data_IF_732730005749
#
_entry.id   IF_732730005749
#
_cell.length_a   1.000
_cell.length_b   1.000
_cell.length_c   1.000
_cell.angle_alpha   90.00
_cell.angle_beta   90.00
_cell.angle_gamma   90.00
#
_symmetry.space_group_name_H-M   'P 1'
#
loop_
_entity.id
_entity.type
_entity.pdbx_description
1 polymer ?
#
# COMPACT_ATOMS: atom_id res chain seq x y z
N UNK A 1 -26.57 3.28 -3.28
CA UNK A 1 -26.06 4.34 -3.82
C UNK A 1 -26.42 5.11 -3.42
N UNK A 2 -25.66 5.57 -2.10
CA UNK A 2 -27.10 7.28 -1.42
C UNK A 2 -26.27 8.33 -2.03
N UNK A 3 -26.04 8.97 -3.00
CA UNK A 3 -25.38 10.02 -3.91
C UNK A 3 -24.90 11.08 -2.67
N UNK A 4 -24.19 11.60 -2.48
CA UNK A 4 -24.04 12.97 -1.70
C UNK A 4 -25.20 13.91 -1.96
N UNK A 5 -26.29 14.25 -1.01
CA UNK A 5 -26.97 15.39 -0.60
C UNK A 5 -26.52 16.39 -1.01
N UNK A 6 -26.51 17.13 -2.15
CA UNK A 6 -26.70 18.82 -2.63
C UNK A 6 -27.75 19.08 -2.38
N UNK A 7 -27.83 20.10 -1.39
CA UNK A 7 -29.09 21.18 -0.87
C UNK A 7 -28.41 22.31 -1.80
N UNK A 8 -30.10 23.09 -2.06
CA UNK A 8 -29.64 24.34 -2.95
C UNK A 8 -31.03 24.96 -2.49
N UNK A 9 -30.05 26.52 -2.34
CA UNK A 9 -31.48 27.17 -1.80
C UNK A 9 -32.03 28.55 -2.84
N UNK A 10 -33.10 28.47 -3.12
CA UNK A 10 -33.96 29.81 -4.04
C UNK A 10 -34.18 30.41 -3.46
N UNK A 11 -33.85 31.86 -3.30
CA UNK A 11 -34.84 33.03 -3.01
C UNK A 11 -35.95 33.23 -3.85
N UNK A 12 -37.21 33.77 -3.91
CA UNK A 12 -38.61 33.73 -4.37
C UNK A 12 -38.50 35.53 -3.99
N UNK A 13 -38.99 36.14 -4.95
CA UNK A 13 -39.11 37.70 -5.20
C UNK A 13 -40.05 38.26 -3.75
N UNK A 14 -40.44 37.42 -3.15
CA UNK A 14 -41.19 37.92 -2.25
C UNK A 14 -40.50 37.69 -0.94
N UNK A 15 -39.49 36.95 -0.94
CA UNK A 15 -38.17 36.99 0.36
C UNK A 15 -38.22 35.77 1.00
N UNK A 16 -38.96 34.71 0.34
CA UNK A 16 -39.34 33.26 0.86
C UNK A 16 -37.91 32.60 0.63
N UNK A 17 -37.46 31.60 1.05
CA UNK A 17 -35.98 31.13 0.63
C UNK A 17 -36.60 29.83 0.68
N UNK A 18 -36.75 28.98 -0.58
CA UNK A 18 -36.79 27.38 -0.54
C UNK A 18 -35.73 26.37 -0.52
N UNK A 19 -35.30 25.63 -0.13
CA UNK A 19 -34.47 24.74 0.05
C UNK A 19 -34.74 23.36 -0.79
N UNK A 20 -34.23 22.75 -1.67
CA UNK A 20 -34.37 21.60 -2.70
C UNK A 20 -33.10 20.92 -2.34
N UNK A 21 -33.42 19.46 -2.14
CA UNK A 21 -32.23 18.19 -2.78
C UNK A 21 -32.41 18.07 -4.23
N UNK A 22 -31.12 18.01 -4.41
CA UNK A 22 -30.87 17.91 -5.88
C UNK A 22 -30.91 16.15 -5.74
N UNK A 23 -31.33 15.51 -6.59
CA UNK A 23 -31.68 13.89 -6.77
C UNK A 23 -30.92 13.66 -7.77
N UNK A 24 -30.84 13.87 -9.07
CA UNK A 24 -30.22 13.72 -10.25
C UNK A 24 -29.50 15.05 -11.02
N UNK A 25 -28.72 14.45 -11.57
CA UNK A 25 -27.62 14.91 -12.37
C UNK A 25 -27.63 14.34 -13.55
N UNK A 26 -27.55 15.60 -14.45
CA UNK A 26 -27.85 14.96 -16.33
C UNK A 26 -27.52 15.83 -16.89
N UNK A 27 -26.98 15.19 -18.39
CA UNK A 27 -26.65 16.50 -19.64
C UNK A 27 -27.74 16.94 -20.02
N UNK A 28 -27.90 18.22 -20.51
CA UNK A 28 -28.85 18.22 -21.50
C UNK A 28 -28.76 18.89 -22.68
N UNK A 29 -29.17 17.58 -23.68
CA UNK A 29 -28.05 17.87 -24.70
C UNK A 29 -28.80 19.16 -25.88
N UNK A 30 -29.65 19.53 -25.19
CA UNK A 30 -29.79 20.69 -26.26
C UNK A 30 -29.38 22.57 -26.00
N UNK A 31 -29.52 22.09 -24.47
CA UNK A 31 -28.65 23.40 -24.05
C UNK A 31 -27.70 23.01 -23.71
N UNK A 32 -26.79 21.73 -24.22
CA UNK A 32 -25.18 21.98 -24.02
C UNK A 32 -24.85 21.99 -22.63
N UNK A 33 -25.70 21.76 -21.16
CA UNK A 33 -25.01 22.20 -20.45
C UNK A 33 -25.01 20.89 -19.18
N UNK A 34 -24.92 21.04 -17.98
CA UNK A 34 -25.22 20.03 -16.94
C UNK A 34 -26.17 20.41 -16.05
N UNK A 35 -26.96 19.80 -15.83
CA UNK A 35 -28.31 20.29 -15.37
C UNK A 35 -28.32 18.86 -14.25
N UNK A 36 -29.28 19.15 -12.98
CA UNK A 36 -29.69 18.68 -12.07
C UNK A 36 -31.24 18.81 -12.33
N UNK A 37 -32.01 17.64 -11.67
CA UNK A 37 -33.25 17.42 -11.03
C UNK A 37 -33.07 17.81 -9.65
N UNK A 38 -34.01 18.39 -9.16
CA UNK A 38 -34.36 19.23 -8.04
C UNK A 38 -35.69 19.08 -7.21
N UNK A 39 -35.78 18.36 -6.10
CA UNK A 39 -37.22 18.54 -5.69
C UNK A 39 -37.21 19.67 -4.22
N UNK A 40 -38.36 19.96 -3.90
CA UNK A 40 -38.27 20.94 -3.35
C UNK A 40 -38.71 20.05 -1.48
N UNK A 41 -37.72 20.63 -0.67
CA UNK A 41 -37.97 19.60 0.70
C UNK A 41 -38.39 20.55 1.16
N UNK A 42 -38.22 22.36 1.56
CA UNK A 42 -39.25 22.55 2.81
C UNK A 42 -38.89 24.41 2.25
N UNK A 43 -39.08 25.08 3.39
CA UNK A 43 -38.64 26.32 2.74
C UNK A 43 -37.73 26.81 4.33
N UNK A 44 -37.32 27.87 4.02
CA UNK A 44 -36.31 28.38 5.50
C UNK A 44 -37.27 29.53 6.38
N UNK A 45 -37.38 28.73 7.47
CA UNK A 45 -38.42 30.01 8.53
C UNK A 45 -37.38 31.72 8.39
N UNK A 46 -37.61 32.79 8.40
CA UNK A 46 -37.07 33.65 8.42
C UNK A 46 -36.63 34.65 9.46
N UNK A 47 -37.36 33.89 10.81
CA UNK A 47 -36.72 33.92 11.97
C UNK A 47 -35.75 33.03 12.84
N UNK A 48 -36.25 32.19 12.45
CA UNK A 48 -35.22 31.27 12.91
C UNK A 48 -34.30 30.25 12.01
N UNK A 49 -33.83 30.69 11.03
CA UNK A 49 -33.37 29.66 9.99
C UNK A 49 -33.59 28.30 9.86
N UNK A 50 -34.43 28.08 10.36
CA UNK A 50 -34.28 26.21 10.17
C UNK A 50 -35.39 26.32 9.17
N UNK A 51 -35.52 24.72 8.77
CA UNK A 51 -36.03 24.18 7.75
C UNK A 51 -37.22 23.77 8.03
N UNK A 52 -38.59 24.68 7.09
CA UNK A 52 -39.46 23.89 7.69
C UNK A 52 -39.94 22.77 6.46
N UNK A 53 -39.76 21.54 7.14
CA UNK A 53 -40.37 20.50 5.52
C UNK A 53 -41.56 21.28 5.08
N UNK A 54 -41.64 20.50 3.29
CA UNK A 54 -42.75 20.51 2.83
C UNK A 54 -43.99 19.49 3.35
N UNK A 55 -45.23 20.41 2.87
CA UNK A 55 -46.73 18.98 3.30
C UNK A 55 -46.62 18.01 2.53
N UNK A 56 -45.43 17.92 1.03
CA UNK A 56 -45.54 16.77 0.43
C UNK A 56 -44.76 16.09 0.49
N UNK A 57 -44.10 16.02 1.66
CA UNK A 57 -42.66 14.80 1.91
C UNK A 57 -43.55 13.51 2.74
N UNK A 58 -43.23 12.38 2.96
CA UNK A 58 -44.11 11.46 3.98
C UNK A 58 -42.89 11.51 4.78
N UNK A 59 -43.62 10.83 5.61
CA UNK A 59 -43.16 11.39 7.14
C UNK A 59 -41.77 10.57 7.14
N UNK A 60 -41.39 9.26 6.73
CA UNK A 60 -40.23 9.07 6.41
C UNK A 60 -39.23 9.95 6.10
N UNK A 61 -39.16 10.61 4.96
CA UNK A 61 -38.17 11.92 4.40
C UNK A 61 -38.61 12.82 5.23
N UNK A 62 -40.07 13.29 5.88
CA UNK A 62 -39.74 14.45 6.99
C UNK A 62 -39.05 13.77 8.03
N UNK A 63 -38.96 12.80 8.45
CA UNK A 63 -37.70 12.39 9.69
C UNK A 63 -36.62 12.49 9.36
N UNK A 64 -36.10 12.09 8.06
CA UNK A 64 -34.59 12.32 7.86
C UNK A 64 -33.88 13.66 6.96
N UNK A 65 -35.27 15.03 7.55
CA UNK A 65 -34.33 16.17 7.47
C UNK A 65 -34.65 16.39 8.99
N UNK A 66 -35.24 15.75 9.64
CA UNK A 66 -34.94 16.47 11.35
C UNK A 66 -33.28 16.74 11.32
N UNK A 67 -33.27 18.42 11.91
CA UNK A 67 -31.67 18.53 12.35
C UNK A 67 -30.98 17.56 13.67
N UNK A 68 -32.34 16.52 14.05
CA UNK A 68 -31.94 15.60 15.45
C UNK A 68 -32.23 14.16 14.69
N UNK A 69 -31.56 14.02 13.86
CA UNK A 69 -31.38 12.79 13.00
C UNK A 69 -29.67 12.07 13.96
N UNK A 70 -30.17 11.47 14.91
CA UNK A 70 -29.32 10.96 16.29
C UNK A 70 -29.23 9.74 16.24
N UNK A 71 -29.43 8.86 15.73
CA UNK A 71 -28.77 7.51 15.14
C UNK A 71 -28.18 7.45 14.23
N UNK A 72 -26.60 7.02 14.35
CA UNK A 72 -25.76 7.07 13.33
C UNK A 72 -25.43 5.45 13.09
N UNK A 73 -25.20 5.19 11.70
CA UNK A 73 -25.02 3.89 11.51
C UNK A 73 -23.96 3.49 11.17
N UNK A 74 -22.93 2.47 11.31
CA UNK A 74 -21.36 2.07 10.94
C UNK A 74 -21.33 0.86 10.91
N UNK A 75 -20.25 0.41 10.05
CA UNK A 75 -20.21 -0.44 9.93
C UNK A 75 -18.42 -0.86 10.66
N UNK A 76 -18.51 -2.05 11.46
CA UNK A 76 -17.44 -2.56 12.54
C UNK A 76 -17.00 -3.72 11.77
N UNK A 77 -17.43 -4.57 10.88
CA UNK A 77 -16.64 -5.68 10.55
C UNK A 77 -15.24 -5.90 10.05
N UNK A 78 -14.88 -4.65 9.21
CA UNK A 78 -13.84 -4.46 8.88
C UNK A 78 -12.85 -3.98 10.20
N UNK A 79 -13.47 -3.08 10.84
CA UNK A 79 -12.52 -2.14 11.90
C UNK A 79 -12.38 -3.43 12.96
N UNK A 80 -12.85 -4.58 13.34
CA UNK A 80 -12.89 -5.72 14.34
C UNK A 80 -11.24 -6.40 13.86
N UNK A 81 -11.27 -6.55 12.38
CA UNK A 81 -10.25 -7.55 12.36
C UNK A 81 -9.14 -6.68 11.87
N UNK A 82 -8.90 -5.23 11.40
CA UNK A 82 -7.51 -4.42 11.20
C UNK A 82 -7.36 -3.96 12.15
N UNK A 83 -8.13 -3.89 13.35
CA UNK A 83 -7.33 -3.20 14.77
C UNK A 83 -6.60 -4.50 15.66
N UNK A 84 -7.13 -5.81 15.02
CA UNK A 84 -6.37 -6.90 15.79
C UNK A 84 -5.03 -6.98 15.27
N UNK A 85 -5.22 -7.04 13.75
CA UNK A 85 -4.27 -6.78 13.28
C UNK A 85 -2.57 -6.00 13.68
N UNK A 86 -3.65 -4.58 13.99
CA UNK A 86 -3.03 -3.58 14.05
C UNK A 86 -1.84 -3.95 15.87
N UNK A 87 -2.98 -4.49 16.52
CA UNK A 87 -3.08 -4.57 17.89
C UNK A 87 -1.44 -6.00 17.51
N UNK A 88 -1.47 -6.77 16.86
CA UNK A 88 -0.95 -8.06 17.22
C UNK A 88 0.52 -7.43 16.68
N UNK A 89 0.74 -6.96 15.40
CA UNK A 89 1.84 -6.30 14.74
C UNK A 89 2.21 -5.09 15.14
N UNK A 90 0.98 -3.98 15.82
CA UNK A 90 1.69 -2.74 16.53
C UNK A 90 2.19 -1.42 15.42
N UNK A 91 1.66 -1.66 14.50
CA UNK A 91 2.16 -0.58 13.00
C UNK A 91 1.75 0.58 13.42
N UNK A 92 0.54 0.81 14.21
CA UNK A 92 -0.15 2.47 14.51
C UNK A 92 1.14 2.96 15.24
N UNK A 93 1.27 1.93 16.36
CA UNK A 93 2.32 2.78 17.46
C UNK A 93 3.37 2.75 16.56
N UNK A 94 4.25 2.27 16.09
CA UNK A 94 5.26 2.69 14.90
C UNK A 94 5.01 4.13 14.16
N UNK A 95 3.86 4.23 13.58
CA UNK A 95 3.70 4.96 12.30
C UNK A 95 3.25 6.32 13.63
N UNK A 96 2.44 5.91 14.88
CA UNK A 96 2.22 7.17 15.66
C UNK A 96 3.51 8.08 16.38
N UNK A 97 5.19 7.35 16.15
CA UNK A 97 6.24 7.93 16.18
C UNK A 97 6.36 8.70 15.30
N UNK A 98 6.59 8.22 14.24
CA UNK A 98 6.69 8.82 12.88
C UNK A 98 6.39 10.28 12.16
N UNK A 99 4.82 9.67 12.27
CA UNK A 99 3.91 10.76 11.81
C UNK A 99 2.51 11.28 13.17
N UNK A 100 3.29 11.80 13.99
CA UNK A 100 2.34 11.97 15.38
C UNK A 100 0.96 12.36 14.76
N UNK A 101 1.32 13.25 14.42
CA UNK A 101 0.17 14.20 13.74
C UNK A 101 -0.68 13.87 13.11
N UNK A 102 -0.70 12.73 12.28
CA UNK A 102 -1.32 12.02 11.06
C UNK A 102 -1.60 10.71 10.97
N UNK A 103 -1.28 10.11 12.04
CA UNK A 103 -1.21 8.74 11.81
C UNK A 103 -2.66 8.03 11.27
N UNK A 104 -3.19 8.07 12.27
CA UNK A 104 -4.67 7.91 12.26
C UNK A 104 -5.16 8.14 11.04
N UNK A 105 -5.39 9.43 10.07
CA UNK A 105 -5.78 9.57 9.01
C UNK A 105 -4.92 8.85 8.28
N UNK A 106 -3.63 8.86 8.11
CA UNK A 106 -2.31 7.38 7.31
C UNK A 106 -3.71 6.01 7.41
N UNK A 107 -3.65 5.32 8.60
CA UNK A 107 -4.17 4.19 9.24
C UNK A 107 -5.45 3.58 8.42
N UNK A 108 -6.92 4.70 8.93
CA UNK A 108 -7.85 4.99 8.29
C UNK A 108 -7.61 4.74 6.70
N UNK A 109 -6.82 5.52 5.85
CA UNK A 109 -6.58 5.41 4.10
C UNK A 109 -6.27 4.03 4.09
N UNK A 110 -5.32 3.28 4.70
CA UNK A 110 -4.56 2.08 4.75
C UNK A 110 -6.02 1.17 5.02
N UNK A 111 -6.29 1.29 5.89
CA UNK A 111 -7.79 0.66 6.03
C UNK A 111 -8.62 0.29 4.88
N UNK A 112 -9.13 1.49 4.38
CA UNK A 112 -9.95 1.62 3.04
C UNK A 112 -8.72 0.78 1.98
N UNK A 113 -7.40 1.32 1.26
CA UNK A 113 -7.01 0.41 0.23
C UNK A 113 -7.45 -1.12 0.96
N UNK A 114 -7.03 -1.52 2.29
CA UNK A 114 -7.26 -2.88 2.34
C UNK A 114 -8.59 -3.58 2.01
N UNK A 115 -9.59 -3.06 2.08
CA UNK A 115 -10.64 -3.13 2.54
C UNK A 115 -11.65 -3.37 1.12
N UNK A 116 -11.32 -2.31 -0.16
CA UNK A 116 -11.46 -2.19 -1.26
C UNK A 116 -10.58 -2.29 -2.20
N UNK A 117 -9.59 -2.22 -2.38
CA UNK A 117 -8.37 -1.90 -3.56
C UNK A 117 -9.03 -0.91 -4.54
N UNK A 118 -9.45 0.44 -4.03
CA UNK A 118 -10.07 1.75 -5.18
C UNK A 118 -8.99 2.63 -4.64
N UNK A 119 -9.24 3.57 -5.76
CA UNK A 119 -8.28 5.08 -5.41
C UNK A 119 -8.86 5.83 -4.34
N UNK A 120 -7.85 5.92 -3.37
CA UNK A 120 -7.86 6.76 -2.40
C UNK A 120 -8.80 7.83 -2.64
N UNK A 121 -9.29 8.60 -3.63
CA UNK A 121 -10.28 9.78 -3.99
C UNK A 121 -12.04 9.21 -3.63
N UNK A 122 -12.12 7.91 -3.66
CA UNK A 122 -13.26 7.58 -2.75
C UNK A 122 -13.37 7.21 -1.62
N UNK A 123 -12.36 7.35 -0.71
CA UNK A 123 -11.64 7.20 0.92
C UNK A 123 -13.09 7.92 1.47
N UNK A 124 -13.36 8.72 1.46
CA UNK A 124 -14.22 9.56 2.56
C UNK A 124 -15.41 8.98 2.18
N UNK A 125 -16.26 9.04 1.56
CA UNK A 125 -17.30 7.67 1.51
C UNK A 125 -17.15 6.68 2.33
N UNK A 126 -16.58 6.23 2.25
CA UNK A 126 -16.39 5.01 2.85
C UNK A 126 -15.62 5.34 4.19
N UNK A 127 -15.12 6.18 4.41
CA UNK A 127 -14.78 6.43 6.06
C UNK A 127 -16.02 6.94 6.93
N UNK A 128 -16.83 7.64 6.23
CA UNK A 128 -17.86 8.40 6.97
C UNK A 128 -18.89 6.93 7.08
N UNK A 129 -18.76 5.92 6.45
CA UNK A 129 -19.55 4.92 6.87
C UNK A 129 -19.56 3.41 7.61
N UNK A 130 -17.92 3.94 7.67
CA UNK A 130 -17.22 2.38 8.71
C UNK A 130 -16.54 3.37 9.67
N UNK A 131 -16.21 2.67 11.02
CA UNK A 131 -15.24 2.93 12.28
C UNK A 131 -14.03 2.85 11.34
N UNK A 132 -13.59 3.59 11.90
CA UNK A 132 -12.17 4.25 11.26
C UNK A 132 -11.15 4.71 12.56
N UNK A 133 -10.26 4.95 12.59
CA UNK A 133 -9.13 5.37 13.80
C UNK A 133 -9.16 7.10 13.42
N UNK A 134 -10.06 7.78 12.30
CA UNK A 134 -9.78 9.25 12.19
C UNK A 134 -11.56 9.51 12.36
N UNK A 135 -11.55 10.36 12.60
CA UNK A 135 -13.28 10.73 12.85
C UNK A 135 -13.26 12.07 11.68
N UNK A 136 -12.70 12.69 11.18
CA UNK A 136 -12.60 14.00 10.67
C UNK A 136 -12.70 13.78 8.97
N UNK A 137 -12.93 14.51 8.26
CA UNK A 137 -13.07 14.11 6.74
C UNK A 137 -11.90 14.44 6.09
N UNK A 138 -12.10 13.41 5.21
CA UNK A 138 -10.90 12.86 4.22
C UNK A 138 -11.19 13.18 2.57
N UNK A 139 -11.45 14.01 2.47
CA UNK A 139 -11.54 14.34 1.11
C UNK A 139 -10.58 14.33 0.21
N UNK A 140 -11.08 14.09 -0.67
CA UNK A 140 -9.38 14.20 -2.18
C UNK A 140 -9.00 15.22 -1.52
N UNK A 141 -8.85 16.90 -1.66
CA UNK A 141 -8.47 17.54 -1.02
C UNK A 141 -7.19 17.33 -0.09
N UNK A 142 -7.93 17.48 0.93
CA UNK A 142 -7.00 16.76 2.12
C UNK A 142 -6.08 15.57 2.03
N UNK A 143 -6.63 14.38 1.81
CA UNK A 143 -6.06 13.20 1.11
C UNK A 143 -4.72 13.95 0.23
N UNK A 144 -4.74 15.01 -0.49
CA UNK A 144 -3.66 15.37 -1.36
C UNK A 144 -2.80 16.02 -0.70
N UNK A 145 -3.15 16.75 0.30
CA UNK A 145 -2.59 17.69 1.50
C UNK A 145 -1.86 16.56 2.43
N UNK A 146 -2.10 15.58 2.73
CA UNK A 146 -1.77 14.79 3.82
C UNK A 146 -0.51 13.90 3.22
N UNK A 147 -0.83 13.13 1.51
CA UNK A 147 0.10 12.57 0.77
C UNK A 147 1.64 13.52 0.97
N UNK A 148 1.00 14.82 0.55
CA UNK A 148 2.40 16.06 0.42
C UNK A 148 3.18 15.87 1.83
N UNK A 149 2.53 15.80 2.46
CA UNK A 149 3.19 16.03 3.98
C UNK A 149 3.81 14.64 4.57
N UNK A 150 3.62 13.43 3.76
CA UNK A 150 4.40 12.64 4.11
C UNK A 150 5.61 12.54 3.07
N UNK A 151 6.95 13.18 4.28
CA UNK A 151 8.17 13.23 3.71
C UNK A 151 8.76 12.28 3.81
N UNK A 152 10.20 12.27 2.67
CA UNK A 152 10.96 11.15 3.17
C UNK A 152 11.38 10.45 4.54
N UNK A 153 11.88 11.89 5.00
CA UNK A 153 12.44 11.80 6.66
C UNK A 153 11.20 11.18 7.69
N UNK A 154 9.88 11.18 7.55
CA UNK A 154 8.98 10.48 8.08
C UNK A 154 9.01 9.01 7.60
N UNK A 155 9.02 8.80 6.26
CA UNK A 155 9.02 7.44 6.04
C UNK A 155 10.15 6.46 7.06
N UNK A 156 11.51 7.49 6.71
CA UNK A 156 12.81 6.55 6.97
C UNK A 156 11.95 6.47 8.36
N UNK A 157 12.08 7.27 8.84
CA UNK A 157 11.88 7.15 10.64
C UNK A 157 10.81 6.01 10.39
N UNK A 158 9.62 6.05 10.07
CA UNK A 158 8.89 4.60 10.28
C UNK A 158 9.85 3.51 9.65
N UNK A 159 10.36 3.02 8.51
CA UNK A 159 10.83 1.94 8.45
C UNK A 159 12.13 1.66 9.49
N UNK A 160 12.75 2.70 10.09
CA UNK A 160 13.56 2.31 11.06
C UNK A 160 13.14 2.63 12.61
N UNK A 161 11.92 2.36 13.10
CA UNK A 161 10.89 1.60 14.20
C UNK A 161 10.70 0.80 13.76
N UNK A 162 9.94 0.44 12.50
CA UNK A 162 8.93 -0.95 11.81
C UNK A 162 10.07 -2.09 11.84
N UNK A 163 10.86 -1.46 11.00
CA UNK A 163 12.14 -2.95 10.51
C UNK A 163 12.24 -3.30 11.61
N UNK A 164 12.99 -2.45 13.16
CA UNK A 164 13.63 -2.97 14.46
C UNK A 164 12.75 -4.21 14.78
N UNK A 165 11.65 -3.67 14.31
CA UNK A 165 10.08 -4.62 15.27
C UNK A 165 10.21 -6.30 15.04
N UNK A 166 10.42 -6.13 13.56
CA UNK A 166 10.33 -7.04 12.33
C UNK A 166 11.65 -7.56 12.31
N UNK A 167 12.29 -7.19 12.17
CA UNK A 167 13.80 -8.07 12.07
C UNK A 167 14.50 -8.73 12.85
N UNK A 168 14.43 -8.70 14.83
CA UNK A 168 14.91 -9.05 15.85
C UNK A 168 14.76 -10.79 15.76
N UNK A 169 13.81 -11.54 14.92
CA UNK A 169 13.82 -13.10 15.13
C UNK A 169 13.83 -13.75 13.69
N UNK A 170 14.16 -12.68 12.20
CA UNK A 170 13.30 -12.96 10.48
C UNK A 170 14.93 -13.30 9.77
N UNK A 171 14.41 -14.14 9.02
CA UNK A 171 15.25 -14.03 7.72
C UNK A 171 14.76 -13.32 6.76
N UNK A 172 15.47 -11.97 5.97
CA UNK A 172 14.96 -11.38 4.96
C UNK A 172 14.57 -11.46 3.86
N UNK A 173 13.74 -11.99 2.92
CA UNK A 173 14.02 -11.95 2.02
C UNK A 173 13.70 -10.93 0.76
N UNK A 174 14.72 -10.76 -0.36
CA UNK A 174 14.61 -9.54 -1.31
C UNK A 174 14.22 -10.03 -2.12
N UNK A 175 13.07 -9.16 -2.78
CA UNK A 175 12.70 -9.67 -4.01
C UNK A 175 11.91 -8.44 -4.96
N UNK A 176 11.86 -7.96 -5.99
CA UNK A 176 11.82 -7.24 -7.13
C UNK A 176 10.19 -7.63 -8.06
N UNK A 177 8.53 -6.86 -7.36
CA UNK A 177 8.18 -6.67 -8.17
C UNK A 177 7.74 -5.67 -9.27
N UNK A 178 7.20 -6.03 -10.18
CA UNK A 178 6.67 -4.81 -11.17
C UNK A 178 5.64 -4.74 -11.38
N UNK A 179 5.36 -3.19 -11.27
CA UNK A 179 2.97 -2.78 -11.74
C UNK A 179 3.47 -2.02 -12.95
N UNK A 180 2.60 -2.61 -13.87
CA UNK A 180 2.52 -2.00 -15.28
C UNK A 180 1.47 -0.80 -14.90
N UNK A 181 1.65 0.41 -16.05
CA UNK A 181 1.48 1.48 -15.54
C UNK A 181 0.89 2.04 -16.81
N UNK A 182 -0.13 2.88 -17.22
CA UNK A 182 -0.38 3.66 -18.71
C UNK A 182 0.29 5.52 -18.09
N UNK A 183 0.77 5.11 -16.74
CA UNK A 183 0.96 6.78 -16.58
C UNK A 183 2.06 7.72 -17.10
N UNK A 184 1.94 8.64 -17.68
CA UNK A 184 2.81 9.41 -18.92
C UNK A 184 3.75 10.50 -18.04
N UNK A 185 3.26 10.72 -16.77
CA UNK A 185 3.80 12.01 -15.71
C UNK A 185 4.25 11.27 -14.57
N UNK A 186 4.74 10.03 -14.54
CA UNK A 186 5.67 9.09 -13.51
C UNK A 186 6.90 9.16 -14.20
N UNK A 187 8.10 9.45 -13.50
CA UNK A 187 9.26 9.18 -13.80
C UNK A 187 10.01 7.85 -13.94
N UNK A 188 9.39 7.48 -12.79
CA UNK A 188 9.61 6.11 -12.36
C UNK A 188 8.85 4.50 -13.18
N UNK A 189 8.03 4.96 -13.91
CA UNK A 189 7.46 4.10 -15.44
C UNK A 189 8.41 4.41 -16.18
N UNK A 190 8.66 3.48 -16.26
CA UNK A 190 9.80 2.80 -17.93
C UNK A 190 9.60 1.76 -18.60
N UNK A 191 10.28 1.49 -19.48
CA UNK A 191 10.42 0.01 -20.27
C UNK A 191 11.27 -0.69 -19.82
N UNK A 192 10.93 -2.34 -18.88
CA UNK A 192 12.29 -3.06 -18.25
C UNK A 192 11.40 -4.42 -18.63
N UNK A 193 11.79 -5.41 -17.67
CA UNK A 193 11.55 -6.79 -18.11
C UNK A 193 10.12 -7.23 -17.21
N UNK A 194 8.96 -7.18 -17.86
CA UNK A 194 7.77 -7.05 -17.42
C UNK A 194 7.54 -8.75 -16.94
N UNK A 195 7.58 -8.84 -15.64
CA UNK A 195 7.57 -10.49 -15.29
C UNK A 195 6.46 -11.13 -15.85
N UNK A 196 5.44 -10.25 -15.83
CA UNK A 196 4.29 -10.75 -16.21
C UNK A 196 3.44 -10.77 -17.86
N UNK A 197 4.57 -10.40 -18.30
CA UNK A 197 4.86 -10.51 -19.90
C UNK A 197 3.87 -9.17 -20.71
N UNK A 198 3.13 -8.43 -20.02
CA UNK A 198 2.70 -7.58 -20.37
C UNK A 198 3.50 -6.27 -20.80
N UNK A 199 2.90 -5.52 -22.19
CA UNK A 199 3.76 -4.89 -22.96
C UNK A 199 3.18 -3.49 -22.52
N UNK A 200 3.76 -3.29 -21.59
CA UNK A 200 3.25 -1.91 -20.75
C UNK A 200 4.55 -1.29 -19.93
N UNK A 201 5.38 -0.62 -20.28
CA UNK A 201 6.23 0.07 -19.31
C UNK A 201 5.79 -0.03 -17.78
N UNK A 202 6.71 -0.15 -16.82
CA UNK A 202 6.59 -0.65 -15.49
C UNK A 202 7.00 0.72 -14.43
N UNK A 203 6.61 0.31 -13.44
CA UNK A 203 7.22 0.95 -11.85
C UNK A 203 7.88 -0.50 -11.40
N UNK A 204 9.20 -0.66 -10.79
CA UNK A 204 9.89 -1.91 -10.21
C UNK A 204 9.21 -1.30 -8.63
N UNK A 205 9.17 -2.26 -7.92
CA UNK A 205 8.85 -2.49 -6.26
C UNK A 205 9.64 -3.54 -5.59
N UNK A 206 11.19 -2.67 -5.31
CA UNK A 206 11.84 -3.68 -4.39
C UNK A 206 11.59 -3.87 -3.14
N UNK A 207 11.28 -5.04 -2.28
CA UNK A 207 10.46 -5.06 -1.37
C UNK A 207 11.79 -6.33 -0.43
N UNK A 208 11.71 -5.48 0.95
CA UNK A 208 12.45 -6.62 1.86
C UNK A 208 10.69 -7.11 2.74
N UNK A 209 11.27 -8.43 3.18
CA UNK A 209 9.83 -9.13 4.26
C UNK A 209 10.87 -10.08 4.93
N UNK A 210 10.18 -10.16 5.95
CA UNK A 210 10.34 -11.48 7.09
C UNK A 210 9.87 -12.90 6.52
N UNK A 211 10.41 -13.56 6.47
CA UNK A 211 9.93 -14.99 5.92
C UNK A 211 9.19 -15.54 7.01
N UNK A 212 9.78 -15.56 8.43
CA UNK A 212 8.77 -15.99 9.25
C UNK A 212 7.46 -15.35 9.21
N UNK A 213 7.39 -14.12 9.86
CA UNK A 213 6.22 -13.09 10.31
C UNK A 213 5.93 -12.74 9.10
N UNK A 214 6.02 -13.01 7.64
CA UNK A 214 5.40 -12.58 6.50
C UNK A 214 4.91 -11.22 6.56
N UNK A 215 6.02 -10.11 6.86
CA UNK A 215 5.67 -9.17 7.17
C UNK A 215 6.48 -8.06 6.85
N UNK A 216 6.31 -7.06 5.82
CA UNK A 216 7.15 -6.54 4.86
C UNK A 216 8.09 -5.17 5.91
N UNK A 217 9.06 -5.40 5.63
CA UNK A 217 10.10 -4.43 6.14
C UNK A 217 10.41 -2.98 5.90
N UNK A 218 10.83 -2.83 4.36
CA UNK A 218 10.86 -1.78 4.03
C UNK A 218 10.44 -2.19 2.30
N UNK A 219 9.85 -1.12 1.71
CA UNK A 219 10.02 -1.08 0.11
C UNK A 219 10.71 -0.05 -0.46
N UNK A 220 10.68 -0.02 -1.42
CA UNK A 220 11.57 1.29 -2.80
C UNK A 220 11.33 0.75 -3.93
N UNK A 221 10.62 2.10 -4.41
CA UNK A 221 10.32 2.53 -6.04
C UNK A 221 11.54 2.66 -6.51
N UNK A 222 11.33 2.02 -7.45
CA UNK A 222 13.15 1.69 -8.73
C UNK A 222 11.64 2.27 -10.19
N UNK A 223 12.51 3.39 -11.40
CA UNK A 223 12.34 3.30 -12.62
C UNK A 223 12.05 1.58 -13.03
N UNK A 224 11.45 1.38 -13.75
CA UNK A 224 11.02 -0.21 -14.39
C UNK A 224 12.80 -0.66 -15.09
N UNK A 225 12.94 -0.20 -16.17
CA UNK A 225 14.35 -0.11 -16.55
C UNK A 225 15.76 -0.65 -15.69
N UNK A 226 15.68 -0.29 -14.18
CA UNK A 226 16.47 -0.76 -13.42
C UNK A 226 16.31 -2.40 -13.19
N UNK A 227 17.97 -2.71 -13.23
CA UNK A 227 17.50 -4.58 -13.80
C UNK A 227 17.85 -4.81 -11.85
N UNK A 228 17.41 -6.10 -11.78
CA UNK A 228 17.31 -6.55 -10.64
C UNK A 228 18.78 -6.47 -10.16
N UNK A 229 19.67 -7.17 -10.48
CA UNK A 229 21.04 -6.92 -10.13
C UNK A 229 21.96 -5.89 -9.48
N UNK A 230 21.31 -4.49 -9.99
CA UNK A 230 21.74 -3.50 -9.76
C UNK A 230 21.14 -2.75 -8.46
N UNK A 231 20.48 -3.04 -8.16
CA UNK A 231 19.45 -2.97 -6.84
C UNK A 231 19.87 -2.95 -5.45
N UNK A 232 20.59 -3.99 -5.49
CA UNK A 232 21.14 -4.83 -4.22
C UNK A 232 22.08 -3.64 -3.65
N UNK A 233 22.79 -2.73 -4.26
CA UNK A 233 23.40 -2.06 -3.92
C UNK A 233 22.99 -0.77 -3.33
N UNK A 234 21.84 0.04 -3.82
CA UNK A 234 21.10 0.46 -2.75
C UNK A 234 20.41 -0.05 -1.66
N UNK A 235 19.89 -1.16 -1.67
CA UNK A 235 19.30 -1.49 -0.62
C UNK A 235 20.20 -1.71 0.80
N UNK A 236 21.70 -2.33 0.55
CA UNK A 236 22.56 -2.34 1.13
C UNK A 236 23.02 -1.38 2.06
N UNK A 237 22.86 0.08 1.25
CA UNK A 237 23.22 1.55 1.42
C UNK A 237 22.03 1.99 3.00
N UNK A 238 21.12 1.61 2.30
CA UNK A 238 19.46 1.58 3.07
C UNK A 238 19.60 1.60 4.39
N UNK A 239 20.08 -0.16 4.24
CA UNK A 239 19.74 -1.15 5.88
C UNK A 239 20.96 0.02 6.76
N UNK A 240 22.35 0.30 6.12
CA UNK A 240 23.67 0.71 6.86
C UNK A 240 22.22 2.28 7.51
N UNK A 241 21.92 2.83 6.77
CA UNK A 241 21.70 4.70 6.80
C UNK A 241 20.73 3.93 8.16
N UNK A 242 19.43 3.05 7.81
CA UNK A 242 18.36 2.77 8.97
C UNK A 242 19.10 2.05 10.42
N UNK A 243 20.16 1.65 10.14
CA UNK A 243 20.78 1.02 11.52
C UNK A 243 20.28 -0.44 11.76
N UNK A 244 19.98 -1.15 10.55
CA UNK A 244 19.57 -2.35 10.40
C UNK A 244 20.30 -3.67 10.79
N UNK A 245 20.19 -4.65 11.98
CA UNK A 245 21.19 -5.52 12.37
C UNK A 245 21.88 -6.16 11.25
N UNK A 246 23.16 -6.85 11.41
CA UNK A 246 23.16 -8.05 10.52
C UNK A 246 22.27 -8.96 10.29
N UNK A 247 21.80 -9.03 8.79
CA UNK A 247 20.56 -9.74 8.57
C UNK A 247 21.36 -11.03 7.68
N UNK A 248 20.49 -12.20 7.82
CA UNK A 248 20.54 -12.91 5.95
C UNK A 248 19.72 -12.46 5.76
N UNK A 249 20.11 -12.41 4.15
CA UNK A 249 19.71 -12.01 2.96
C UNK A 249 19.04 -12.99 2.17
N UNK A 250 18.09 -13.66 1.84
CA UNK A 250 17.33 -14.63 0.87
C UNK A 250 17.03 -14.17 -0.41
N UNK A 251 18.18 -14.25 -1.56
CA UNK A 251 17.67 -13.48 -3.00
C UNK A 251 17.48 -14.80 -3.77
N UNK A 252 17.00 -14.53 -5.11
CA UNK A 252 16.81 -15.23 -6.44
C UNK A 252 18.16 -15.09 -6.88
N UNK A 253 18.23 -15.85 -7.73
CA UNK A 253 19.25 -15.90 -9.15
C UNK A 253 19.32 -15.28 -10.00
N UNK A 254 18.61 -13.72 -9.88
CA UNK A 254 18.21 -12.60 -11.13
C UNK A 254 19.35 -11.70 -10.12
N UNK A 255 19.13 -11.85 -8.68
CA UNK A 255 20.21 -10.89 -7.85
C UNK A 255 21.59 -11.04 -8.26
N UNK A 256 22.04 -12.27 -8.66
CA UNK A 256 23.46 -13.04 -8.67
C UNK A 256 24.50 -12.20 -9.77
N UNK A 257 25.59 -11.43 -9.06
CA UNK A 257 26.37 -10.75 -9.69
C UNK A 257 27.83 -11.12 -9.18
N UNK A 258 29.38 -11.04 -9.83
CA UNK A 258 30.04 -11.22 -9.08
C UNK A 258 30.42 -9.83 -7.76
N UNK A 259 30.33 -8.77 -8.51
CA UNK A 259 29.79 -7.33 -7.77
C UNK A 259 29.38 -7.76 -6.33
N UNK A 260 27.61 -8.07 -6.74
CA UNK A 260 26.87 -8.20 -5.46
C UNK A 260 27.18 -9.31 -4.47
N UNK A 261 27.98 -10.41 -4.59
CA UNK A 261 28.66 -11.18 -3.85
C UNK A 261 29.92 -10.51 -3.02
N UNK A 262 30.44 -10.31 -3.67
CA UNK A 262 31.51 -8.86 -3.11
C UNK A 262 31.22 -8.28 -2.29
N UNK A 263 30.31 -7.44 -2.93
CA UNK A 263 29.42 -6.39 -2.11
C UNK A 263 28.91 -6.93 -0.60
N UNK A 264 28.28 -7.90 -0.90
CA UNK A 264 27.66 -8.41 0.35
C UNK A 264 28.40 -9.00 1.29
N UNK A 265 29.76 -9.60 1.00
CA UNK A 265 30.54 -10.47 1.77
C UNK A 265 31.13 -8.54 2.60
N UNK A 266 31.48 -7.91 1.81
CA UNK A 266 32.62 -6.62 2.48
C UNK A 266 32.06 -6.11 3.48
N UNK A 267 30.31 -6.16 3.10
CA UNK A 267 29.46 -5.44 4.20
C UNK A 267 28.99 -6.38 5.62
N UNK A 268 29.84 -6.95 5.55
CA UNK A 268 29.68 -8.70 6.59
C UNK A 268 27.87 -8.90 6.90
N UNK A 269 26.95 -8.82 6.31
CA UNK A 269 25.76 -9.55 5.88
C UNK A 269 25.66 -11.13 5.66
N UNK A 270 25.08 -11.67 6.54
CA UNK A 270 24.63 -13.25 5.76
C UNK A 270 23.49 -13.06 4.85
N UNK A 271 24.18 -14.28 3.60
CA UNK A 271 23.29 -14.33 2.96
C UNK A 271 23.16 -15.88 2.22
N UNK A 272 21.91 -16.19 1.42
CA UNK A 272 21.78 -17.04 0.72
C UNK A 272 21.45 -16.80 -0.75
N UNK A 273 22.32 -17.05 -1.63
CA UNK A 273 21.75 -16.35 -3.27
C UNK A 273 22.21 -17.86 -4.12
N UNK A 274 20.37 -17.91 -4.86
CA UNK A 274 20.86 -18.55 -5.74
C UNK A 274 21.46 -18.70 -7.49
N UNK A 275 22.59 -19.32 -7.52
CA UNK A 275 23.52 -19.32 -8.77
C UNK A 275 22.71 -19.26 -9.90
N UNK A 276 22.89 -18.85 -11.18
CA UNK A 276 22.33 -19.50 -12.48
C UNK A 276 23.58 -20.39 -12.73
N UNK A 277 23.09 -21.70 -13.20
CA UNK A 277 23.59 -22.91 -13.43
C UNK A 277 24.40 -22.92 -14.65
N UNK A 278 24.15 -21.74 -15.74
CA UNK A 278 24.49 -21.54 -16.98
C UNK A 278 26.27 -21.15 -16.78
N UNK A 279 26.63 -20.39 -15.55
CA UNK A 279 28.04 -20.34 -15.21
C UNK A 279 29.28 -21.38 -14.99
N UNK A 280 30.23 -21.03 -15.38
CA UNK A 280 30.87 -22.34 -15.89
C UNK A 280 31.29 -22.69 -14.56
N UNK A 281 31.83 -22.08 -13.78
CA UNK A 281 32.28 -22.80 -12.69
C UNK A 281 31.34 -23.15 -11.39
N UNK A 282 29.92 -23.14 -11.75
CA UNK A 282 29.31 -24.09 -11.22
C UNK A 282 28.53 -25.14 -11.92
N UNK A 283 28.70 -24.71 -13.14
CA UNK A 283 28.48 -26.19 -14.04
C UNK A 283 29.96 -27.44 -13.37
N UNK A 284 30.66 -26.66 -13.55
CA UNK A 284 32.01 -27.43 -13.19
C UNK A 284 32.02 -28.35 -11.99
N UNK A 285 31.31 -26.93 -10.89
CA UNK A 285 30.97 -27.73 -9.65
C UNK A 285 29.94 -28.80 -9.40
N UNK A 286 29.04 -28.41 -10.04
CA UNK A 286 27.96 -29.57 -9.85
C UNK A 286 27.75 -31.25 -11.11
N UNK A 287 28.57 -30.95 -12.07
CA UNK A 287 29.54 -32.22 -12.80
C UNK A 287 30.43 -32.82 -12.33
N UNK A 288 31.11 -32.08 -11.58
CA UNK A 288 32.05 -32.65 -10.31
C UNK A 288 31.55 -34.18 -9.34
N UNK A 289 29.99 -33.60 -8.81
CA UNK A 289 29.68 -34.29 -8.03
C UNK A 289 28.12 -34.85 -8.31
N UNK A 290 28.14 -34.66 -9.52
CA UNK A 290 26.55 -35.68 -9.74
C UNK A 290 26.41 -36.58 -9.82
N UNK A 291 27.28 -37.44 -9.93
CA UNK A 291 27.59 -39.02 -10.12
C UNK A 291 27.12 -39.32 -8.28
N UNK A 292 27.52 -38.62 -7.28
CA UNK A 292 27.05 -39.06 -6.05
C UNK A 292 26.41 -38.41 -5.34
N UNK A 293 26.16 -37.05 -6.08
CA UNK A 293 24.71 -36.36 -5.18
C UNK A 293 23.48 -37.06 -5.41
N UNK A 294 23.12 -38.20 -6.34
CA UNK A 294 22.12 -38.79 -6.41
C UNK A 294 22.05 -40.23 -5.39
N UNK A 295 23.18 -40.04 -4.51
CA UNK A 295 23.05 -41.40 -3.60
C UNK A 295 22.04 -41.09 -2.49
N UNK A 296 22.59 -42.02 -1.55
CA UNK A 296 21.76 -42.18 -0.27
C UNK A 296 22.69 -41.12 0.75
N UNK A 297 23.67 -40.61 0.38
CA UNK A 297 24.20 -39.38 0.92
C UNK A 297 23.74 -38.25 0.66
N UNK A 298 23.13 -38.02 -0.74
CA UNK A 298 22.80 -36.47 -0.94
C UNK A 298 21.29 -36.49 -0.70
N UNK A 299 20.75 -37.38 -0.40
CA UNK A 299 18.83 -37.63 0.11
C UNK A 299 19.32 -36.56 1.40
N UNK A 300 17.85 -35.66 0.76
CA UNK A 300 17.26 -34.82 2.16
C UNK A 300 15.84 -34.76 1.64
N UNK A 301 14.83 -35.02 2.56
CA UNK A 301 13.41 -35.11 2.75
C UNK A 301 13.43 -33.69 3.69
N UNK A 302 13.21 -32.58 2.98
CA UNK A 302 12.63 -31.22 3.06
C UNK A 302 11.43 -30.96 3.35
N UNK A 303 10.17 -31.38 4.19
CA UNK A 303 8.78 -31.11 4.41
C UNK A 303 8.62 -32.66 3.04
N UNK A 304 7.22 -32.08 2.39
CA UNK A 304 7.13 -32.96 1.19
C UNK A 304 8.33 -33.14 0.20
N UNK A 305 8.90 -32.47 -0.15
CA UNK A 305 9.85 -32.68 -0.81
C UNK A 305 11.12 -33.67 -1.25
N UNK A 306 11.32 -34.10 -1.82
CA UNK A 306 12.62 -35.32 -1.77
C UNK A 306 14.21 -34.21 -2.46
N UNK A 307 14.98 -33.56 -2.16
CA UNK A 307 15.83 -32.86 -2.52
C UNK A 307 17.13 -33.60 -2.75
N UNK A 308 18.16 -33.77 -3.14
CA UNK A 308 19.60 -34.11 -3.68
C UNK A 308 20.58 -33.09 -3.72
N UNK A 309 21.43 -33.22 -1.97
CA UNK A 309 22.14 -31.78 -2.06
C UNK A 309 23.27 -32.10 -1.56
N UNK A 310 24.39 -31.36 -2.16
CA UNK A 310 25.56 -31.97 -1.85
C UNK A 310 26.52 -30.52 -1.12
N UNK A 311 27.15 -30.03 0.02
CA UNK A 311 27.53 -28.84 0.38
C UNK A 311 29.08 -28.99 -0.22
N UNK A 312 29.58 -28.00 -0.22
CA UNK A 312 30.91 -27.95 -0.41
C UNK A 312 31.23 -26.45 -0.50
N UNK A 313 32.64 -26.00 0.94
CA UNK A 313 33.36 -24.87 1.05
C UNK A 313 34.12 -24.53 0.07
N UNK A 314 33.78 -23.33 -0.39
CA UNK A 314 34.70 -22.81 -1.40
C UNK A 314 35.18 -21.49 -0.81
N UNK A 315 36.55 -21.00 -1.11
CA UNK A 315 36.80 -19.81 -1.06
C UNK A 315 36.36 -18.48 -2.26
N UNK A 316 35.96 -17.60 -1.77
CA UNK A 316 35.22 -16.61 -2.64
C UNK A 316 36.57 -15.63 -2.63
N UNK A 317 36.83 -14.78 -3.70
CA UNK A 317 37.55 -13.59 -4.04
C UNK A 317 39.10 -13.96 -3.93
N UNK A 318 40.03 -13.28 -4.77
CA UNK A 318 41.65 -13.76 -4.62
C UNK A 318 42.31 -13.48 -3.12
N UNK A 319 41.72 -13.05 -2.28
CA UNK A 319 41.91 -13.08 -1.32
C UNK A 319 41.25 -13.21 0.31
N UNK A 320 41.32 -14.52 -0.03
CA UNK A 320 40.49 -15.38 1.91
C UNK A 320 41.01 -16.68 1.49
#
# INVERSE_FOLDING_TARGET
>A
MEKQSGLVQHKKPNGTVYVYKIVDNFWDPEKQQSRNKQVCIGKLDPETGELIPSKRLNESQAASLDAAVTAKTSVSGPAMVLNRIDEETGLSKALAKSFPDSWRQIVSLAWYVAGTGNALSHAESWCGNHETPFEGSLSSQRISELLERMSEDGRQTFFKLWGKQVCENDFLCYDITSVSSYSELNEFVRWGYNRDGEKLPQVNLAMVYGQKSRLPVTYRLLPGSIADVKSLSGLLDEFRKLEFPSLHLVMDKGFYSQENIDRLAETGQNFTIAVPSRLKWVREEIDRFRDGMYGPEGYRKVGDEVLYVHTRMLSWGKER
#
